data_IF_510346645101
#
_entry.id   IF_510346645101
#
_cell.length_a   1.000
_cell.length_b   1.000
_cell.length_c   1.000
_cell.angle_alpha   90.00
_cell.angle_beta   90.00
_cell.angle_gamma   90.00
#
_symmetry.space_group_name_H-M   'P 1'
#
loop_
_entity.id
_entity.type
_entity.pdbx_description
1 polymer ?
#
# COMPACT_ATOMS: atom_id res chain seq x y z
N UNK A 1 -56.89 -45.89 -34.15
CA UNK A 1 -55.43 -45.35 -34.42
C UNK A 1 -55.84 -44.21 -34.96
N UNK A 2 -56.83 -43.40 -35.63
CA UNK A 2 -56.99 -42.24 -37.36
C UNK A 2 -57.41 -40.95 -36.34
N UNK A 3 -57.83 -40.98 -35.22
CA UNK A 3 -58.07 -39.25 -34.60
C UNK A 3 -57.32 -38.48 -33.99
N UNK A 4 -55.93 -39.29 -33.90
CA UNK A 4 -54.92 -38.33 -33.23
C UNK A 4 -53.90 -37.96 -34.48
N UNK A 5 -53.44 -38.55 -35.31
CA UNK A 5 -53.27 -37.54 -36.37
C UNK A 5 -53.96 -36.67 -36.93
N UNK A 6 -55.17 -36.33 -37.25
CA UNK A 6 -55.74 -35.27 -37.85
C UNK A 6 -55.64 -34.07 -36.89
N UNK A 7 -55.60 -34.31 -35.47
CA UNK A 7 -55.83 -33.29 -34.74
C UNK A 7 -53.93 -32.54 -34.33
N UNK A 8 -53.30 -33.00 -34.92
CA UNK A 8 -51.86 -32.83 -34.72
C UNK A 8 -51.48 -32.17 -36.22
N UNK A 9 -52.71 -32.28 -37.42
CA UNK A 9 -52.05 -31.86 -38.33
C UNK A 9 -52.96 -30.23 -38.34
N UNK A 10 -53.97 -30.49 -37.78
CA UNK A 10 -54.48 -29.21 -37.47
C UNK A 10 -54.31 -28.14 -36.98
N UNK A 11 -53.35 -28.16 -35.97
CA UNK A 11 -52.38 -27.55 -34.60
C UNK A 11 -51.71 -27.13 -35.72
N UNK A 12 -50.86 -27.69 -36.89
CA UNK A 12 -49.71 -27.38 -37.40
C UNK A 12 -49.95 -26.42 -37.94
N UNK A 13 -51.50 -26.41 -38.84
CA UNK A 13 -51.86 -25.47 -39.81
C UNK A 13 -52.44 -24.22 -39.90
N UNK A 14 -53.03 -23.97 -37.89
CA UNK A 14 -53.15 -22.81 -37.28
C UNK A 14 -51.78 -22.31 -36.89
N UNK A 15 -50.61 -22.67 -36.62
CA UNK A 15 -49.49 -22.42 -36.38
C UNK A 15 -48.55 -21.38 -37.69
N UNK A 16 -49.01 -21.73 -39.11
CA UNK A 16 -48.46 -21.21 -40.17
C UNK A 16 -48.95 -20.03 -40.60
N UNK A 17 -50.10 -19.32 -39.96
CA UNK A 17 -50.91 -18.65 -40.64
C UNK A 17 -50.68 -17.29 -39.73
N UNK A 18 -50.16 -16.86 -38.50
CA UNK A 18 -49.94 -15.68 -38.04
C UNK A 18 -48.10 -15.18 -38.15
N UNK A 19 -48.27 -14.95 -39.23
CA UNK A 19 -46.65 -14.16 -40.11
C UNK A 19 -47.42 -12.94 -41.09
N UNK A 20 -47.76 -11.74 -40.37
CA UNK A 20 -47.59 -10.49 -40.69
C UNK A 20 -48.04 -9.46 -39.69
N UNK A 21 -46.65 -8.85 -39.18
CA UNK A 21 -46.78 -7.66 -39.04
C UNK A 21 -46.05 -7.83 -37.59
N UNK A 22 -44.62 -7.43 -37.72
CA UNK A 22 -43.62 -7.23 -36.60
C UNK A 22 -42.82 -5.97 -37.65
N UNK A 23 -43.44 -4.28 -37.52
CA UNK A 23 -42.26 -3.16 -37.38
C UNK A 23 -41.22 -3.51 -36.05
N UNK A 24 -39.97 -3.74 -36.37
CA UNK A 24 -39.38 -3.06 -36.09
C UNK A 24 -37.79 -2.80 -36.53
N UNK A 25 -38.31 -1.23 -36.63
CA UNK A 25 -36.66 -0.86 -37.50
C UNK A 25 -35.39 -1.19 -37.03
N UNK A 26 -34.74 -1.68 -37.79
CA UNK A 26 -33.22 -1.86 -37.87
C UNK A 26 -32.60 -0.56 -37.61
N UNK A 27 -32.28 0.65 -36.87
CA UNK A 27 -31.30 1.34 -36.96
C UNK A 27 -29.87 0.73 -37.05
N UNK A 28 -28.92 1.51 -37.50
CA UNK A 28 -27.94 1.18 -37.85
C UNK A 28 -26.87 1.53 -36.20
N UNK A 29 -26.17 1.09 -35.84
CA UNK A 29 -25.68 1.16 -34.26
C UNK A 29 -24.38 2.33 -35.02
N UNK A 30 -24.82 3.50 -34.76
CA UNK A 30 -23.98 4.62 -34.61
C UNK A 30 -23.23 4.56 -33.29
N UNK A 31 -21.80 4.10 -33.46
CA UNK A 31 -21.04 3.58 -32.15
C UNK A 31 -20.68 5.43 -32.00
N UNK A 32 -21.58 6.22 -31.16
CA UNK A 32 -21.54 7.47 -30.80
C UNK A 32 -20.06 7.49 -30.21
N UNK A 33 -18.51 7.98 -30.88
CA UNK A 33 -17.51 8.34 -30.19
C UNK A 33 -17.43 9.85 -29.60
N UNK A 34 -18.24 9.68 -28.38
CA UNK A 34 -18.28 10.65 -27.15
C UNK A 34 -16.39 11.02 -27.20
N UNK A 35 -16.43 12.24 -27.54
CA UNK A 35 -15.43 13.14 -27.87
C UNK A 35 -14.95 13.12 -26.30
N UNK A 36 -13.43 12.46 -26.51
CA UNK A 36 -12.51 13.10 -25.60
C UNK A 36 -11.70 14.75 -26.20
N UNK A 37 -12.05 15.18 -25.77
CA UNK A 37 -11.52 16.38 -25.79
C UNK A 37 -9.97 16.62 -25.77
N UNK A 38 -9.34 16.76 -26.25
CA UNK A 38 -8.01 17.31 -26.79
C UNK A 38 -7.74 18.58 -26.34
N UNK A 39 -7.45 18.61 -24.76
CA UNK A 39 -6.94 19.72 -24.50
C UNK A 39 -5.74 19.46 -23.60
N UNK A 40 -4.75 20.01 -24.59
CA UNK A 40 -3.34 20.53 -24.28
C UNK A 40 -3.45 20.91 -22.89
N UNK A 41 -2.95 19.95 -21.66
CA UNK A 41 -2.56 21.16 -20.63
C UNK A 41 -0.68 21.10 -20.53
N UNK A 42 -0.48 22.27 -20.52
CA UNK A 42 0.68 23.19 -20.62
C UNK A 42 1.02 22.99 -18.77
N UNK A 43 2.26 23.03 -19.05
CA UNK A 43 3.28 22.54 -17.66
C UNK A 43 2.98 23.76 -16.71
N UNK A 44 2.28 23.63 -15.64
CA UNK A 44 2.58 24.05 -13.93
C UNK A 44 1.81 24.04 -13.07
N UNK A 45 1.86 23.26 -11.96
CA UNK A 45 1.37 23.88 -10.84
C UNK A 45 0.10 24.48 -10.14
N UNK A 46 -0.85 23.45 -9.95
CA UNK A 46 -0.94 24.25 -8.26
C UNK A 46 -2.74 22.84 -8.04
N UNK A 47 -2.43 22.47 -7.11
CA UNK A 47 -3.62 21.77 -5.71
C UNK A 47 -4.58 20.54 -6.32
N UNK A 48 -3.63 19.50 -5.78
CA UNK A 48 -3.90 18.24 -5.87
C UNK A 48 -4.58 17.82 -4.68
N UNK A 49 -5.80 17.93 -4.46
CA UNK A 49 -7.10 16.91 -3.70
C UNK A 49 -7.12 15.58 -4.73
N UNK A 50 -6.77 14.50 -4.35
CA UNK A 50 -6.41 13.28 -5.16
C UNK A 50 -7.38 12.50 -5.90
N UNK A 51 -7.65 13.21 -7.04
CA UNK A 51 -8.02 11.96 -8.15
C UNK A 51 -8.23 10.38 -8.03
N UNK A 52 -6.30 10.90 -7.82
CA UNK A 52 -6.05 8.95 -7.52
C UNK A 52 -6.88 7.94 -6.56
N UNK A 53 -7.67 8.65 -5.90
CA UNK A 53 -7.83 7.72 -5.01
C UNK A 53 -9.63 7.37 -5.42
N UNK A 54 -10.40 8.43 -5.58
CA UNK A 54 -11.36 7.93 -6.27
C UNK A 54 -11.58 6.68 -7.87
N UNK A 55 -10.53 7.06 -8.42
CA UNK A 55 -9.79 6.16 -9.54
C UNK A 55 -9.45 4.97 -9.10
N UNK A 56 -8.33 4.94 -8.26
CA UNK A 56 -7.98 3.89 -7.60
C UNK A 56 -9.26 2.61 -6.81
N UNK A 57 -10.38 3.33 -6.30
CA UNK A 57 -11.52 2.91 -5.82
C UNK A 57 -12.34 2.08 -6.80
N UNK A 58 -12.40 3.01 -8.19
CA UNK A 58 -13.34 2.43 -9.23
C UNK A 58 -12.65 1.51 -10.31
N UNK A 59 -11.08 1.25 -10.26
CA UNK A 59 -9.97 0.65 -10.96
C UNK A 59 -10.32 -0.80 -9.91
N UNK A 60 -10.24 -0.75 -8.70
CA UNK A 60 -10.90 -1.79 -7.49
C UNK A 60 -11.87 -2.45 -7.94
N UNK A 61 -13.08 -2.15 -8.06
CA UNK A 61 -14.27 -2.22 -7.91
C UNK A 61 -14.77 -2.78 -9.81
N UNK A 62 -14.01 -1.92 -10.60
CA UNK A 62 -13.92 -2.87 -11.91
C UNK A 62 -13.47 -4.09 -11.72
N UNK A 63 -12.17 -4.36 -11.09
CA UNK A 63 -11.13 -5.83 -10.80
C UNK A 63 -12.33 -6.74 -10.02
N UNK A 64 -12.79 -6.33 -9.11
CA UNK A 64 -14.05 -6.88 -8.64
C UNK A 64 -15.06 -7.58 -9.45
N UNK A 65 -15.59 -6.52 -10.15
CA UNK A 65 -16.63 -7.28 -11.49
C UNK A 65 -16.21 -8.06 -12.15
N UNK A 66 -15.28 -7.98 -12.33
CA UNK A 66 -14.20 -9.25 -13.47
C UNK A 66 -14.01 -10.36 -12.52
N UNK A 67 -13.54 -10.46 -11.81
CA UNK A 67 -13.56 -11.70 -10.82
C UNK A 67 -14.22 -12.27 -10.26
N UNK A 68 -15.39 -11.79 -9.95
CA UNK A 68 -16.72 -12.04 -8.85
C UNK A 68 -17.88 -11.59 -9.55
N UNK A 69 -17.68 -12.10 -10.99
CA UNK A 69 -18.95 -11.30 -11.55
C UNK A 69 -20.01 -11.60 -10.94
N UNK A 70 -20.76 -13.10 -10.70
CA UNK A 70 -21.61 -13.74 -10.01
C UNK A 70 -22.33 -12.90 -9.52
N UNK A 71 -21.28 -12.88 -8.04
CA UNK A 71 -21.34 -11.86 -6.71
C UNK A 71 -21.88 -10.71 -6.70
N UNK A 72 -20.47 -9.86 -7.63
CA UNK A 72 -20.74 -8.61 -7.61
C UNK A 72 -22.13 -8.33 -8.30
N UNK A 73 -22.64 -8.60 -9.32
CA UNK A 73 -24.27 -8.31 -10.20
C UNK A 73 -25.17 -8.57 -8.89
N UNK A 74 -25.21 -9.38 -7.93
CA UNK A 74 -26.14 -9.89 -7.21
C UNK A 74 -26.00 -9.55 -5.77
N UNK A 75 -24.75 -8.54 -5.62
CA UNK A 75 -24.58 -7.70 -4.03
C UNK A 75 -25.05 -6.19 -4.91
N UNK A 76 -24.95 -5.53 -5.82
CA UNK A 76 -24.94 -4.83 -6.65
C UNK A 76 -25.52 -4.66 -8.04
N UNK A 77 -26.83 -4.43 -7.72
CA UNK A 77 -27.83 -5.22 -9.25
C UNK A 77 -28.20 -3.27 -9.47
N UNK A 78 -28.23 -2.46 -8.40
CA UNK A 78 -29.03 -1.09 -9.29
C UNK A 78 -27.34 -0.13 -9.00
N UNK A 79 -27.25 0.59 -10.05
CA UNK A 79 -26.44 1.37 -10.00
C UNK A 79 -26.18 2.34 -8.78
N UNK A 80 -27.56 3.17 -8.17
CA UNK A 80 -27.39 3.99 -7.02
C UNK A 80 -26.95 3.10 -5.81
N UNK A 81 -26.92 1.64 -5.66
CA UNK A 81 -26.13 0.74 -4.48
C UNK A 81 -24.77 0.53 -5.07
N UNK A 82 -24.49 0.63 -6.24
CA UNK A 82 -22.80 0.50 -6.57
C UNK A 82 -22.45 2.00 -6.22
N UNK A 83 -23.09 2.93 -6.78
CA UNK A 83 -22.78 4.43 -6.07
C UNK A 83 -22.27 4.54 -4.41
N UNK A 84 -23.48 3.91 -3.66
CA UNK A 84 -23.27 4.22 -2.69
C UNK A 84 -22.14 3.30 -1.63
N UNK A 85 -21.88 1.89 -2.20
CA UNK A 85 -21.06 1.43 -1.84
C UNK A 85 -19.72 1.72 -1.96
N UNK A 86 -19.35 2.57 -3.24
CA UNK A 86 -18.31 3.04 -3.55
C UNK A 86 -17.88 4.03 -2.63
N UNK A 87 -18.94 5.21 -2.05
CA UNK A 87 -18.55 6.15 -1.73
C UNK A 87 -18.21 5.74 -0.27
N UNK A 88 -19.31 4.69 0.05
CA UNK A 88 -18.95 3.99 1.68
C UNK A 88 -17.69 3.47 1.88
N UNK A 89 -16.77 2.94 0.84
CA UNK A 89 -15.41 2.35 0.59
C UNK A 89 -14.42 3.48 1.15
N UNK A 90 -15.07 4.45 -0.08
CA UNK A 90 -13.96 5.68 0.14
C UNK A 90 -13.87 6.59 1.64
N UNK A 91 -14.77 6.70 1.96
CA UNK A 91 -14.72 7.55 3.59
C UNK A 91 -13.94 6.36 4.51
N UNK A 92 -13.97 4.86 4.10
CA UNK A 92 -13.50 3.94 5.09
C UNK A 92 -12.05 3.89 5.19
N UNK A 93 -11.21 4.34 3.22
CA UNK A 93 -10.24 3.87 2.90
C UNK A 93 -9.24 5.82 2.88
N UNK A 94 -10.16 6.37 3.46
CA UNK A 94 -9.54 8.14 3.46
C UNK A 94 -7.81 7.91 4.28
N UNK A 95 -8.05 6.72 5.16
CA UNK A 95 -6.17 7.27 5.48
C UNK A 95 -5.25 6.36 4.67
N UNK A 96 -5.55 5.38 3.50
CA UNK A 96 -4.52 4.81 2.69
C UNK A 96 -4.64 5.40 1.58
N UNK A 97 -2.99 5.05 1.20
CA UNK A 97 -2.84 5.53 0.09
C UNK A 97 -3.51 5.11 -1.25
N UNK A 98 -3.80 5.77 -2.79
CA UNK A 98 -4.27 4.95 -3.83
C UNK A 98 -3.40 3.59 -4.19
N UNK A 99 -2.21 3.54 -4.47
CA UNK A 99 -1.43 2.36 -4.32
C UNK A 99 -1.34 1.32 -3.30
N UNK A 100 -1.75 1.84 -2.70
CA UNK A 100 -2.22 0.43 -1.38
C UNK A 100 -3.49 -0.08 -1.70
N UNK A 101 -4.94 0.77 -1.72
CA UNK A 101 -5.81 0.15 -2.14
C UNK A 101 -5.96 -0.52 -3.40
N UNK A 102 -5.10 -0.29 -4.45
CA UNK A 102 -4.90 -0.99 -5.64
C UNK A 102 -4.30 -2.42 -5.01
N UNK A 103 -3.08 -2.48 -4.48
CA UNK A 103 -2.50 -3.34 -4.07
C UNK A 103 -3.05 -4.99 -3.16
N UNK A 104 -3.59 -4.17 -2.55
CA UNK A 104 -5.01 -4.94 -1.80
C UNK A 104 -5.77 -5.88 -2.54
N UNK A 105 -5.97 -5.24 -2.99
CA UNK A 105 -7.47 -5.50 -4.20
C UNK A 105 -6.84 -6.80 -4.60
N UNK A 106 -5.40 -6.39 -5.59
CA UNK A 106 -4.81 -7.70 -6.53
C UNK A 106 -4.45 -8.83 -5.44
N UNK A 107 -4.20 -8.44 -3.65
CA UNK A 107 -3.82 -9.36 -2.97
C UNK A 107 -4.88 -10.34 -2.39
N UNK A 108 -6.41 -9.70 -2.63
CA UNK A 108 -7.93 -10.42 -2.12
C UNK A 108 -7.88 -10.91 -3.25
N UNK A 109 -8.40 -10.48 -4.35
CA UNK A 109 -8.71 -11.57 -5.45
C UNK A 109 -7.31 -12.83 -6.08
N UNK A 110 -6.09 -12.85 -5.48
CA UNK A 110 -5.47 -13.90 -5.43
C UNK A 110 -4.76 -14.89 -4.44
N UNK A 111 -5.93 -14.30 -3.14
CA UNK A 111 -6.44 -15.35 -1.84
C UNK A 111 -7.69 -15.20 -1.69
N UNK A 112 -8.82 -14.70 -1.91
CA UNK A 112 -10.13 -15.24 -1.54
C UNK A 112 -10.93 -15.64 -2.77
N UNK A 113 -11.96 -16.97 -2.52
CA UNK A 113 -12.74 -16.73 -3.88
C UNK A 113 -14.13 -16.16 -3.81
N UNK A 114 -14.19 -15.48 -2.85
CA UNK A 114 -15.36 -14.73 -2.32
C UNK A 114 -15.43 -13.18 -2.31
N UNK A 115 -16.52 -12.46 -2.90
CA UNK A 115 -16.30 -11.03 -2.96
C UNK A 115 -16.10 -10.59 -1.28
N UNK A 116 -14.91 -9.87 -1.09
CA UNK A 116 -14.59 -9.66 0.48
C UNK A 116 -15.07 -8.57 1.15
N UNK A 117 -15.32 -8.49 2.30
CA UNK A 117 -15.96 -7.79 3.16
C UNK A 117 -15.38 -6.16 3.16
N UNK A 118 -15.54 -5.24 3.25
CA UNK A 118 -14.95 -3.98 3.50
C UNK A 118 -13.88 -4.18 4.49
N UNK A 119 -14.22 -5.13 5.82
CA UNK A 119 -13.09 -5.20 7.22
C UNK A 119 -12.06 -6.16 6.12
N UNK A 120 -12.30 -7.79 5.71
CA UNK A 120 -11.61 -8.20 4.89
C UNK A 120 -10.73 -7.14 4.40
N UNK A 121 -11.18 -6.08 3.79
CA UNK A 121 -10.27 -5.59 2.48
C UNK A 121 -9.66 -4.06 3.46
N UNK A 122 -9.74 -3.68 4.65
CA UNK A 122 -9.12 -2.78 5.13
C UNK A 122 -7.89 -3.67 6.07
N UNK A 123 -7.95 -5.06 6.37
CA UNK A 123 -6.59 -5.98 6.95
C UNK A 123 -5.86 -6.05 5.56
N UNK A 124 -6.30 -6.05 4.26
CA UNK A 124 -5.10 -6.49 3.01
C UNK A 124 -4.70 -5.31 3.05
N UNK A 125 -5.74 -4.06 3.24
CA UNK A 125 -4.56 -3.03 3.17
C UNK A 125 -3.31 -2.74 4.07
N UNK A 126 -3.76 -3.05 5.39
CA UNK A 126 -2.85 -3.24 6.60
C UNK A 126 -1.60 -3.66 6.35
N UNK A 127 -1.94 -5.51 5.61
CA UNK A 127 -0.50 -6.64 5.41
C UNK A 127 0.10 -6.20 4.42
N UNK A 128 0.10 -4.42 3.52
CA UNK A 128 0.15 -4.27 2.52
C UNK A 128 2.33 -3.77 2.89
N UNK A 129 2.50 -4.15 3.72
CA UNK A 129 4.18 -3.72 4.32
C UNK A 129 5.27 -4.02 2.92
N UNK A 130 5.03 -5.04 2.01
CA UNK A 130 6.00 -5.46 1.40
C UNK A 130 6.02 -3.90 -0.21
N UNK A 131 4.91 -3.72 0.03
CA UNK A 131 4.81 -2.79 -1.13
C UNK A 131 5.33 -1.33 -0.95
N UNK A 132 5.75 -0.85 0.46
CA UNK A 132 6.74 0.21 1.10
C UNK A 132 8.16 -0.43 1.44
N UNK A 133 8.23 -1.64 0.50
CA UNK A 133 9.77 -2.08 1.72
C UNK A 133 10.01 -2.07 2.57
N UNK A 134 8.62 -2.30 3.83
CA UNK A 134 8.80 -2.69 5.05
C UNK A 134 9.36 -4.26 4.88
N UNK A 135 10.35 -4.67 5.89
CA UNK A 135 9.90 -5.97 6.60
C UNK A 135 8.91 -6.63 7.16
N UNK A 136 9.30 -7.62 7.29
CA UNK A 136 8.11 -8.84 8.32
C UNK A 136 8.82 -8.01 9.71
N UNK A 137 7.68 -8.04 10.49
CA UNK A 137 8.27 -7.67 12.09
C UNK A 137 9.25 -8.62 12.72
N UNK A 138 8.83 -9.89 12.95
CA UNK A 138 9.98 -10.81 12.95
C UNK A 138 11.21 -10.61 12.20
N UNK A 139 11.59 -10.65 11.02
CA UNK A 139 12.64 -10.43 10.28
C UNK A 139 13.50 -8.24 10.44
N UNK A 140 12.49 -7.65 10.97
CA UNK A 140 12.90 -6.23 11.60
C UNK A 140 13.68 -6.18 12.56
N UNK A 141 12.81 -7.46 13.79
CA UNK A 141 12.94 -7.39 14.97
C UNK A 141 14.68 -8.20 14.57
N UNK A 142 14.98 -9.03 14.09
CA UNK A 142 16.50 -10.41 14.10
C UNK A 142 17.04 -8.93 13.23
N UNK A 143 16.57 -8.13 12.27
CA UNK A 143 17.94 -7.52 11.88
C UNK A 143 18.45 -6.15 13.16
N UNK A 144 17.39 -6.04 13.85
CA UNK A 144 17.55 -4.96 14.86
C UNK A 144 18.31 -5.38 16.12
N UNK A 145 18.30 -6.81 15.97
CA UNK A 145 18.91 -7.22 17.11
C UNK A 145 20.68 -7.42 16.96
N UNK A 146 21.10 -7.64 15.36
CA UNK A 146 22.03 -8.34 15.07
C UNK A 146 22.67 -7.32 14.48
N UNK A 147 22.33 -5.96 14.83
CA UNK A 147 23.07 -5.05 13.87
C UNK A 147 23.90 -4.73 14.44
N UNK A 148 25.44 -4.28 14.48
CA UNK A 148 26.68 -4.13 14.79
C UNK A 148 26.52 -2.46 15.41
N UNK A 149 27.38 -2.17 16.04
CA UNK A 149 27.63 -0.41 16.64
C UNK A 149 28.45 -0.33 15.56
N UNK A 150 28.26 1.00 14.81
CA UNK A 150 27.88 2.13 15.12
C UNK A 150 26.25 1.75 14.54
N UNK A 151 24.93 1.81 15.11
CA UNK A 151 23.52 1.60 14.47
C UNK A 151 23.70 2.89 13.55
N UNK A 152 23.84 4.01 13.24
CA UNK A 152 23.86 4.89 11.86
C UNK A 152 24.54 4.54 11.47
N UNK A 153 25.60 4.02 10.87
CA UNK A 153 26.65 3.50 9.60
C UNK A 153 26.05 2.09 9.08
N UNK A 154 25.06 1.27 9.94
CA UNK A 154 24.34 -0.14 9.67
C UNK A 154 23.48 0.18 7.98
N UNK A 155 23.69 -0.84 7.10
CA UNK A 155 23.17 -0.77 6.07
C UNK A 155 21.70 -1.36 6.02
N UNK A 156 20.53 -0.61 7.14
CA UNK A 156 19.48 -1.03 6.87
C UNK A 156 18.58 -1.35 5.76
N UNK A 157 17.97 -2.43 5.97
CA UNK A 157 16.62 -2.93 4.98
C UNK A 157 15.59 -1.75 4.72
N UNK A 158 15.38 -0.94 5.92
CA UNK A 158 14.40 0.07 5.80
C UNK A 158 14.30 1.15 6.72
N UNK A 159 14.65 2.13 6.74
CA UNK A 159 15.07 3.37 7.88
C UNK A 159 13.59 3.37 9.37
N UNK A 160 12.59 2.55 8.94
CA UNK A 160 11.66 2.25 10.12
C UNK A 160 12.32 1.32 11.10
N UNK A 161 13.26 0.01 10.00
CA UNK A 161 13.48 -1.02 11.68
C UNK A 161 14.45 -0.44 12.44
N UNK A 162 15.03 0.80 11.96
CA UNK A 162 16.36 2.38 12.69
C UNK A 162 15.62 2.96 13.61
N UNK A 163 14.65 3.38 13.34
CA UNK A 163 13.51 4.07 14.34
C UNK A 163 12.78 2.99 14.86
N UNK A 164 12.25 1.98 14.84
CA UNK A 164 11.54 1.26 15.76
C UNK A 164 12.62 0.42 16.90
N UNK A 165 14.12 0.35 16.06
CA UNK A 165 14.96 -0.34 17.34
C UNK A 165 15.50 1.14 18.14
N UNK A 166 15.30 2.14 17.90
CA UNK A 166 15.78 3.26 18.75
C UNK A 166 14.47 3.72 19.62
N UNK A 167 13.67 3.37 19.08
CA UNK A 167 12.40 3.71 20.42
C UNK A 167 11.96 2.56 21.02
N UNK A 168 12.30 1.49 20.67
CA UNK A 168 12.58 0.38 21.69
C UNK A 168 13.63 0.27 22.69
N UNK A 169 14.47 1.03 22.34
CA UNK A 169 15.96 1.12 22.80
C UNK A 169 16.93 0.05 22.69
N UNK A 170 18.37 0.82 22.26
CA UNK A 170 19.14 -0.65 21.36
C UNK A 170 19.83 -1.13 22.95
N UNK A 171 19.95 -0.60 24.05
CA UNK A 171 20.54 -1.51 25.10
C UNK A 171 19.03 -2.46 25.62
N UNK A 172 17.85 -2.40 25.48
CA UNK A 172 16.42 -3.24 25.32
C UNK A 172 16.98 -4.61 24.89
N UNK A 173 17.13 -4.27 23.53
CA UNK A 173 16.82 -5.16 22.50
C UNK A 173 18.29 -6.60 22.22
N UNK A 174 19.82 -5.82 23.15
CA UNK A 174 20.76 -6.37 23.38
C UNK A 174 20.79 -7.52 24.35
N UNK A 175 20.21 -7.12 25.84
CA UNK A 175 20.79 -7.38 26.76
C UNK A 175 19.36 -8.52 27.31
N UNK A 176 17.97 -8.01 27.04
CA UNK A 176 16.69 -8.85 27.20
C UNK A 176 16.49 -10.10 25.97
N UNK A 177 15.63 -11.25 26.84
CA UNK A 177 15.48 -11.90 26.27
C UNK A 177 14.16 -11.78 24.85
N UNK A 178 14.08 -12.53 24.22
CA UNK A 178 13.05 -12.43 23.03
C UNK A 178 11.68 -12.00 23.34
N UNK A 179 11.46 -13.02 24.26
CA UNK A 179 10.04 -12.87 24.88
C UNK A 179 9.43 -11.39 25.67
N UNK A 180 10.45 -10.78 25.76
CA UNK A 180 10.48 -9.18 26.50
C UNK A 180 11.01 -8.23 25.60
N UNK A 181 11.94 -8.35 24.82
CA UNK A 181 12.13 -7.18 23.77
C UNK A 181 11.50 -7.17 22.40
N UNK A 182 10.49 -8.84 22.01
CA UNK A 182 9.97 -8.77 21.04
C UNK A 182 8.62 -7.41 20.81
N UNK A 183 7.26 -7.78 22.13
CA UNK A 183 6.31 -7.18 21.91
C UNK A 183 6.68 -5.86 21.82
N UNK A 184 7.57 -5.06 22.55
CA UNK A 184 8.06 -3.64 23.01
C UNK A 184 8.74 -2.92 21.25
N UNK A 185 9.01 -4.16 20.66
CA UNK A 185 9.80 -3.53 19.42
C UNK A 185 8.57 -3.99 18.27
N UNK A 186 7.66 -4.63 18.31
CA UNK A 186 6.70 -5.02 17.77
C UNK A 186 5.69 -4.01 17.67
N UNK A 187 5.49 -3.49 18.63
CA UNK A 187 4.23 -2.10 19.11
C UNK A 187 5.20 -0.92 18.36
N UNK A 188 6.55 -0.68 18.86
CA UNK A 188 7.01 0.40 17.66
C UNK A 188 6.94 0.31 16.12
N UNK A 189 7.56 -0.68 16.10
CA UNK A 189 7.81 -1.14 14.45
C UNK A 189 6.43 -0.80 13.69
N UNK A 190 4.70 -1.51 14.33
CA UNK A 190 3.37 -1.32 13.58
C UNK A 190 3.15 0.07 13.64
N UNK A 191 3.23 1.03 14.32
CA UNK A 191 2.96 2.51 14.61
C UNK A 191 3.84 3.36 14.04
N UNK A 192 5.32 2.86 13.68
CA UNK A 192 5.63 3.22 12.40
C UNK A 192 6.08 3.53 11.01
N UNK A 193 5.82 1.91 10.83
CA UNK A 193 5.03 1.08 9.49
C UNK A 193 3.79 1.68 9.23
N UNK A 194 2.73 1.90 10.25
CA UNK A 194 1.58 3.03 10.07
C UNK A 194 1.36 4.50 9.53
N UNK A 195 2.69 4.72 9.96
CA UNK A 195 3.18 6.31 9.43
C UNK A 195 3.89 6.35 7.90
N UNK A 196 4.67 5.37 7.94
CA UNK A 196 5.52 5.03 6.82
C UNK A 196 4.69 4.90 5.34
N UNK A 197 3.70 3.95 5.53
CA UNK A 197 2.68 3.48 4.63
C UNK A 197 1.77 4.99 4.37
N UNK A 198 1.27 5.74 5.16
CA UNK A 198 0.68 7.17 5.52
C UNK A 198 1.79 8.60 4.54
N UNK A 199 2.82 7.73 3.90
CA UNK A 199 3.41 8.70 3.11
C UNK A 199 4.57 9.97 4.16
N UNK A 200 4.80 9.35 5.18
CA UNK A 200 6.20 10.08 6.51
C UNK A 200 7.25 9.71 5.73
N UNK A 201 8.10 10.01 5.41
CA UNK A 201 9.55 9.89 5.26
C UNK A 201 10.55 9.76 6.41
N UNK A 202 10.81 8.56 6.58
CA UNK A 202 11.82 8.46 7.69
C UNK A 202 13.25 8.59 7.16
N UNK A 203 14.44 9.80 7.31
CA UNK A 203 15.86 9.89 6.95
C UNK A 203 16.33 9.47 8.04
N UNK A 204 17.53 8.70 7.88
CA UNK A 204 18.44 8.37 8.57
C UNK A 204 19.40 9.89 8.56
N UNK A 205 19.37 10.97 9.46
CA UNK A 205 20.70 11.99 9.66
C UNK A 205 21.85 11.02 9.59
N UNK A 206 22.94 11.00 9.21
CA UNK A 206 24.02 10.34 9.78
C UNK A 206 24.47 11.26 9.83
N UNK A 207 25.20 11.53 11.24
CA UNK A 207 25.96 12.63 11.16
C UNK A 207 27.27 12.53 10.69
N UNK A 208 28.10 14.23 10.41
CA UNK A 208 29.17 14.28 9.06
C UNK A 208 30.19 13.32 9.94
N UNK A 209 30.90 12.73 9.17
CA UNK A 209 32.47 11.91 9.59
C UNK A 209 32.82 12.82 10.84
N UNK A 210 33.47 12.37 11.72
CA UNK A 210 34.09 13.04 12.64
C UNK A 210 35.47 13.66 11.79
N UNK A 211 35.78 14.94 11.28
CA UNK A 211 37.00 15.67 11.16
C UNK A 211 37.70 14.81 11.71
N UNK A 212 39.40 13.77 10.83
CA UNK A 212 40.08 13.70 11.78
C UNK A 212 40.71 14.41 12.45
N UNK A 213 40.77 14.45 13.86
CA UNK A 213 41.17 15.01 14.43
C UNK A 213 42.97 14.76 14.12
N UNK A 214 43.42 15.58 12.90
CA UNK A 214 44.83 14.85 12.82
C UNK A 214 45.79 15.28 14.47
N UNK A 215 45.63 14.73 15.06
CA UNK A 215 47.15 14.42 16.26
C UNK A 215 48.15 14.76 15.85
N UNK A 216 48.36 16.21 15.45
CA UNK A 216 50.21 16.26 15.37
C UNK A 216 51.00 16.02 17.18
N UNK A 217 51.75 14.74 16.82
CA UNK A 217 52.62 14.29 17.70
C UNK A 217 53.25 15.35 17.66
N UNK A 218 53.35 16.45 18.91
CA UNK A 218 53.80 17.36 19.58
C UNK A 218 55.52 16.65 18.98
N UNK A 219 56.74 17.68 18.73
CA UNK A 219 57.64 17.57 18.52
C UNK A 219 58.16 17.21 20.10
N UNK A 220 59.44 16.34 20.40
CA UNK A 220 60.22 16.24 21.29
C UNK A 220 60.92 17.15 21.99
N UNK A 221 61.04 17.99 21.50
CA UNK A 221 61.29 19.36 22.00
C UNK A 221 60.52 20.65 22.42
N UNK A 222 59.12 20.73 21.55
CA UNK A 222 58.36 21.31 22.08
C UNK A 222 57.33 20.57 23.60
N UNK A 223 57.15 19.32 24.11
CA UNK A 223 57.23 18.45 24.64
C UNK A 223 58.01 18.72 25.92
N UNK A 224 59.07 18.64 25.56
CA UNK A 224 59.89 18.80 26.94
C UNK A 224 59.66 20.47 27.42
N UNK A 225 59.97 21.56 26.17
CA UNK A 225 59.44 23.03 26.74
C UNK A 225 57.92 22.73 27.58
N UNK A 226 57.34 21.88 27.20
CA UNK A 226 55.88 22.36 27.65
C UNK A 226 55.88 21.47 29.38
N UNK A 227 56.65 20.91 29.34
CA UNK A 227 56.93 19.89 30.54
C UNK A 227 57.88 20.46 31.51
N UNK A 228 58.65 21.40 31.10
CA UNK A 228 59.26 22.53 32.06
C UNK A 228 58.60 24.19 32.29
N UNK A 229 57.50 24.02 31.15
CA UNK A 229 56.61 24.98 31.87
C UNK A 229 55.90 24.83 32.72
N UNK A 230 54.88 23.60 32.68
CA UNK A 230 54.33 22.75 33.87
C UNK A 230 54.90 22.40 35.19
N UNK A 231 56.29 22.45 35.12
CA UNK A 231 57.65 22.32 36.46
C UNK A 231 57.27 23.50 37.29
N UNK A 232 57.58 24.86 36.30
CA UNK A 232 57.69 25.90 36.91
C UNK A 232 56.27 26.29 37.47
N UNK A 233 55.11 26.09 36.86
CA UNK A 233 53.98 26.43 36.92
C UNK A 233 53.33 25.81 38.65
N UNK A 234 53.89 24.44 38.85
CA UNK A 234 53.70 23.76 39.65
C UNK A 234 54.73 23.54 40.57
N UNK A 235 55.30 24.07 40.63
CA UNK A 235 56.72 24.92 41.72
C UNK A 235 57.09 23.19 42.32
N UNK A 236 58.18 22.53 41.55
CA UNK A 236 58.67 21.96 41.75
C UNK A 236 60.42 22.26 41.41
#
# INVERSE_FOLDING_TARGET
MQKINTLLDQANKELKKDSSNSLTEVGPSNFASANFNDSKIDDSRSNDIPLDRIDAINTVFAEFEFAYHNQFHKAFDDLESLTIAKKYWLSNLEEYSPSQIVAAAKKIIKNQEYLPSIAAFLKACEDGFELFGLPRTPLAFKEACYAPSPKLAYRWSHEAVYFAGKASGWFLLANESEAVSFPVFEYNYTLLAKRVMRGEKLIINQPPALTEKITRPMSKKDAKAAIAQLKKDLSF
#
